data_IF_631707640176
#
_entry.id   IF_631707640176
#
_cell.length_a   1.000
_cell.length_b   1.000
_cell.length_c   1.000
_cell.angle_alpha   90.00
_cell.angle_beta   90.00
_cell.angle_gamma   90.00
#
_symmetry.space_group_name_H-M   'P 1'
#
loop_
_entity.id
_entity.type
_entity.pdbx_description
1 polymer ?
#
# COMPACT_ATOMS: atom_id res chain seq x y z
N UNK A 1 16.41 5.13 -20.81
CA UNK A 1 15.51 6.07 -20.20
C UNK A 1 15.18 5.88 -18.62
N UNK A 2 15.92 6.18 -17.56
CA UNK A 2 15.23 6.00 -16.69
C UNK A 2 14.23 7.29 -16.07
N UNK A 3 13.28 6.67 -16.12
CA UNK A 3 12.13 7.58 -15.13
C UNK A 3 12.62 8.64 -13.99
N UNK A 4 12.84 9.67 -14.08
CA UNK A 4 13.12 10.43 -12.53
C UNK A 4 11.45 10.19 -12.04
N UNK A 5 11.33 9.01 -11.34
CA UNK A 5 10.06 8.74 -10.40
C UNK A 5 10.45 9.50 -9.44
N UNK A 6 8.97 10.79 -9.47
CA UNK A 6 9.77 11.95 -8.70
C UNK A 6 8.80 11.67 -7.26
N UNK A 7 9.49 12.04 -5.95
CA UNK A 7 8.89 12.33 -4.76
C UNK A 7 7.30 12.25 -4.91
N UNK A 8 7.00 13.44 -5.71
CA UNK A 8 5.53 14.07 -5.94
C UNK A 8 5.06 12.50 -6.41
N UNK A 9 5.10 11.84 -7.14
CA UNK A 9 4.76 10.41 -7.72
C UNK A 9 4.18 9.61 -6.18
N UNK A 10 5.48 9.42 -5.46
CA UNK A 10 5.10 8.77 -4.43
C UNK A 10 4.24 9.60 -3.62
N UNK A 11 3.78 10.81 -3.07
CA UNK A 11 2.74 11.45 -2.16
C UNK A 11 1.49 11.34 -3.09
N UNK A 12 0.96 11.37 -4.69
CA UNK A 12 0.15 10.89 -5.55
C UNK A 12 -0.20 9.99 -5.12
N UNK A 13 0.32 8.58 -5.28
CA UNK A 13 0.24 6.97 -4.83
C UNK A 13 -0.76 7.15 -3.38
N UNK A 14 0.45 7.39 -2.37
CA UNK A 14 -0.25 8.01 -0.79
C UNK A 14 -1.93 8.65 -0.78
N UNK A 15 -2.13 9.71 -1.42
CA UNK A 15 -3.07 9.98 -1.62
C UNK A 15 -4.19 9.31 -2.08
N UNK A 16 -3.94 8.63 -3.73
CA UNK A 16 -4.99 7.42 -4.48
C UNK A 16 -5.18 6.21 -2.68
N UNK A 17 -4.10 5.89 -2.21
CA UNK A 17 -3.99 4.81 -1.18
C UNK A 17 -5.39 5.10 -0.13
N UNK A 18 -4.91 6.72 0.46
CA UNK A 18 -6.17 7.41 1.56
C UNK A 18 -7.75 7.65 1.27
N UNK A 19 -7.93 7.79 -0.75
CA UNK A 19 -9.07 7.62 -1.19
C UNK A 19 -9.84 6.37 -1.15
N UNK A 20 -8.72 5.16 -1.75
CA UNK A 20 -9.26 4.07 -1.63
C UNK A 20 -9.24 3.48 0.05
N UNK A 21 -8.51 3.80 0.71
CA UNK A 21 -9.31 3.75 2.69
C UNK A 21 -10.34 4.14 2.75
N UNK A 22 -10.88 5.58 2.30
CA UNK A 22 -12.16 6.44 2.61
C UNK A 22 -13.39 5.29 2.14
N UNK A 23 -12.93 4.90 0.40
CA UNK A 23 -13.94 4.72 -0.22
C UNK A 23 -14.47 3.25 0.66
N UNK A 24 -13.24 2.35 0.89
CA UNK A 24 -14.05 1.07 1.30
C UNK A 24 -14.33 1.06 3.06
N UNK A 25 -14.26 2.42 3.67
CA UNK A 25 -14.73 2.36 4.99
C UNK A 25 -16.49 2.91 4.28
N UNK A 26 -17.02 3.44 3.59
CA UNK A 26 -18.36 3.41 3.50
C UNK A 26 -19.00 2.28 2.33
N UNK A 27 -17.79 1.54 1.49
CA UNK A 27 -18.18 -0.01 0.97
C UNK A 27 -18.66 -0.85 2.17
N UNK A 28 -20.38 -1.81 1.41
CA UNK A 28 -20.53 -2.74 2.28
C UNK A 28 -19.63 -4.25 2.76
N UNK A 29 -19.19 -4.07 3.92
CA UNK A 29 -18.18 -5.67 3.96
C UNK A 29 -18.97 -6.69 3.54
N UNK A 30 -17.55 -7.82 2.90
CA UNK A 30 -17.59 -8.50 2.25
C UNK A 30 -18.32 -8.66 0.66
N UNK A 31 -17.79 -7.25 0.46
CA UNK A 31 -18.60 -7.18 -1.47
C UNK A 31 -17.49 -7.20 -2.13
N UNK A 32 -17.51 -7.61 -3.25
CA UNK A 32 -16.22 -7.71 -4.11
C UNK A 32 -15.82 -6.31 -5.00
N UNK A 33 -16.76 -5.27 -4.41
CA UNK A 33 -16.38 -3.92 -4.52
C UNK A 33 -14.77 -3.55 -3.64
N UNK A 34 -15.69 -3.60 -2.20
CA UNK A 34 -14.18 -3.17 -0.92
C UNK A 34 -13.09 -4.16 -1.40
N UNK A 35 -13.55 -5.60 -1.91
CA UNK A 35 -11.81 -6.46 -2.24
C UNK A 35 -11.37 -5.99 -3.55
N UNK A 36 -11.88 -5.62 -4.24
CA UNK A 36 -11.19 -4.55 -5.49
C UNK A 36 -10.31 -3.06 -4.84
N UNK A 37 -10.86 -2.70 -4.10
CA UNK A 37 -10.75 -1.42 -3.10
C UNK A 37 -9.73 -1.62 -2.62
N UNK A 38 -9.74 -2.33 -1.27
CA UNK A 38 -8.29 -2.60 -0.46
C UNK A 38 -7.64 -3.53 -1.63
N UNK A 39 -7.44 -4.09 -2.66
CA UNK A 39 -6.25 -5.08 -3.44
C UNK A 39 -5.95 -3.32 -3.96
N UNK A 40 -5.99 -2.42 -4.23
CA UNK A 40 -6.27 -1.41 -5.16
C UNK A 40 -5.02 -1.13 -4.14
N UNK A 41 -5.70 -0.14 -3.19
CA UNK A 41 -4.99 -0.08 -1.89
C UNK A 41 -3.39 -0.57 -1.56
N UNK A 42 -3.76 -1.54 -1.25
CA UNK A 42 -2.51 -2.63 -1.29
C UNK A 42 -1.30 -2.65 -2.10
N UNK A 43 -1.88 -2.54 -3.58
CA UNK A 43 -1.03 -2.74 -5.11
C UNK A 43 -0.15 -1.03 -4.52
N UNK A 44 -1.69 0.16 -4.48
CA UNK A 44 -0.78 1.54 -4.70
C UNK A 44 0.34 1.91 -3.37
N UNK A 45 -0.06 1.45 -2.18
CA UNK A 45 0.70 1.60 -1.07
C UNK A 45 2.37 1.30 -1.00
N UNK A 46 1.97 -0.76 -1.71
CA UNK A 46 3.40 -0.76 -1.68
C UNK A 46 4.97 -0.16 -2.86
N UNK A 47 3.92 0.47 -4.32
CA UNK A 47 4.14 0.67 -5.03
C UNK A 47 4.88 2.48 -4.71
N UNK A 48 3.99 3.25 -3.92
CA UNK A 48 4.18 4.15 -3.07
C UNK A 48 5.80 4.20 -1.98
N UNK A 49 5.75 3.13 -1.31
CA UNK A 49 6.92 2.65 -1.20
C UNK A 49 8.30 2.50 -1.48
N UNK A 50 8.35 1.45 -2.53
CA UNK A 50 9.21 1.42 -4.15
C UNK A 50 9.38 2.77 -4.70
N UNK A 51 8.57 3.79 -4.49
CA UNK A 51 9.08 5.15 -5.39
C UNK A 51 9.55 5.99 -4.21
N UNK A 52 9.17 6.24 -3.03
CA UNK A 52 9.97 6.54 -2.10
C UNK A 52 11.00 6.40 -1.52
N UNK A 53 11.59 4.97 -2.02
CA UNK A 53 12.83 4.38 -1.25
C UNK A 53 13.82 4.61 -2.68
N UNK A 54 13.07 5.25 -3.97
CA UNK A 54 14.04 5.02 -5.18
C UNK A 54 13.80 3.75 -6.30
N UNK A 55 13.43 3.03 -5.93
CA UNK A 55 13.57 1.86 -6.57
C UNK A 55 12.89 2.09 -8.65
N UNK A 56 12.61 3.36 -8.39
CA UNK A 56 11.46 3.72 -9.49
C UNK A 56 9.93 2.78 -8.98
N UNK A 57 9.30 3.13 -10.50
CA UNK A 57 7.61 3.34 -10.71
C UNK A 57 7.19 1.32 -11.55
N UNK A 58 7.21 0.25 -10.93
CA UNK A 58 7.48 -0.74 -11.40
C UNK A 58 5.73 -0.57 -12.13
N UNK A 59 5.67 -1.44 -13.11
CA UNK A 59 4.42 -0.52 -13.95
C UNK A 59 3.97 -1.96 -14.30
N UNK A 60 4.34 -3.00 -14.07
CA UNK A 60 3.56 -4.51 -13.57
C UNK A 60 4.52 -5.14 -13.10
N UNK A 61 3.89 -5.25 -11.50
CA UNK A 61 4.29 -6.31 -10.98
C UNK A 61 3.42 -6.67 -9.53
N UNK A 62 3.05 -7.94 -9.61
CA UNK A 62 2.06 -8.49 -8.70
C UNK A 62 2.56 -8.17 -7.09
N UNK A 63 1.37 -7.78 -6.58
CA UNK A 63 1.78 -7.66 -5.10
C UNK A 63 2.81 -8.42 -4.34
N UNK A 64 3.30 -9.68 -4.32
CA UNK A 64 3.66 -10.41 -3.77
C UNK A 64 5.47 -9.74 -4.43
N UNK A 65 5.59 -9.72 -5.51
CA UNK A 65 6.87 -9.11 -6.24
C UNK A 65 7.31 -7.94 -5.26
N UNK A 66 5.93 -6.70 -5.49
CA UNK A 66 6.67 -5.51 -4.71
C UNK A 66 6.47 -5.52 -3.31
N UNK A 67 6.25 -6.51 -2.66
CA UNK A 67 6.37 -7.04 -0.96
C UNK A 67 7.90 -7.33 -1.13
N UNK A 68 8.18 -8.69 -2.01
CA UNK A 68 9.88 -8.97 -1.89
C UNK A 68 10.88 -8.12 -2.22
N UNK A 69 10.71 -6.85 -2.98
CA UNK A 69 11.48 -5.82 -3.56
C UNK A 69 11.87 -5.11 -2.16
N UNK A 70 10.43 -4.90 -1.38
CA UNK A 70 10.64 -4.12 -0.30
C UNK A 70 11.06 -4.89 1.06
N UNK A 71 11.23 -6.20 0.70
CA UNK A 71 11.66 -6.87 1.57
C UNK A 71 13.70 -6.75 1.56
N UNK A 72 13.51 -7.26 0.40
CA UNK A 72 14.84 -6.94 -0.14
C UNK A 72 15.79 -5.94 0.41
N UNK A 73 14.87 -4.66 -0.03
CA UNK A 73 15.45 -3.72 0.37
C UNK A 73 15.77 -3.13 1.50
N UNK A 74 15.34 -4.02 2.96
CA UNK A 74 15.26 -3.78 4.26
C UNK A 74 14.11 -2.47 4.66
N UNK A 75 13.46 -2.23 3.69
CA UNK A 75 12.01 -1.40 4.00
C UNK A 75 11.14 -2.04 4.75
N UNK A 76 10.93 -3.03 4.71
CA UNK A 76 9.66 -4.42 5.50
C UNK A 76 10.37 -5.70 6.09
N UNK A 77 10.25 -5.82 7.51
CA UNK A 77 10.69 -7.03 7.86
C UNK A 77 9.67 -8.11 7.54
N UNK A 78 10.37 -9.68 7.62
CA UNK A 78 9.87 -10.97 7.63
C UNK A 78 8.39 -10.80 8.01
N UNK A 79 8.22 -10.64 8.42
CA UNK A 79 7.02 -10.20 9.33
C UNK A 79 5.89 -10.00 8.57
N UNK A 80 6.27 -8.50 8.22
CA UNK A 80 5.29 -7.34 7.80
C UNK A 80 5.08 -8.00 5.98
N UNK A 81 6.32 -8.76 5.59
CA UNK A 81 5.86 -9.57 4.29
C UNK A 81 5.43 -10.24 4.44
N UNK A 82 5.13 -11.28 5.37
CA UNK A 82 4.12 -12.38 5.89
C UNK A 82 2.58 -11.71 5.59
N UNK A 83 2.53 -10.40 6.46
CA UNK A 83 1.44 -9.88 6.81
C UNK A 83 0.81 -9.50 5.51
N UNK A 84 1.52 -9.36 4.65
CA UNK A 84 0.92 -7.98 2.70
C UNK A 84 0.23 -9.94 2.32
N UNK A 85 0.90 -10.59 2.34
CA UNK A 85 0.76 -11.77 1.65
C UNK A 85 -0.32 -12.99 1.77
N UNK A 86 -0.61 -12.25 3.09
CA UNK A 86 -1.57 -12.76 3.98
C UNK A 86 -3.16 -12.29 3.49
N UNK A 87 -2.86 -10.83 3.70
CA UNK A 87 -3.62 -9.69 2.88
C UNK A 87 -4.06 -10.44 1.60
N UNK A 88 -3.60 -10.36 0.83
CA UNK A 88 -3.24 -10.52 -0.74
C UNK A 88 -4.03 -11.62 -1.01
N UNK A 89 -3.89 -12.97 -0.05
CA UNK A 89 -4.76 -14.07 -0.52
C UNK A 89 -5.97 -13.81 -0.03
N UNK A 90 -5.60 -13.26 1.05
CA UNK A 90 -7.50 -12.93 1.87
C UNK A 90 -8.49 -12.09 0.62
N UNK A 91 -7.85 -11.13 0.12
CA UNK A 91 -8.44 -10.27 -0.95
C UNK A 91 -8.72 -11.49 -2.24
N UNK A 92 -7.95 -12.45 -2.34
CA UNK A 92 -8.41 -13.20 -3.28
C UNK A 92 -9.59 -14.33 -3.13
N UNK A 93 -9.60 -14.54 -2.05
CA UNK A 93 -10.96 -15.15 -0.90
C UNK A 93 -10.27 -16.85 -1.16
N UNK A 94 -8.76 -16.72 -1.21
CA UNK A 94 -7.95 -18.39 -0.98
C UNK A 94 -7.89 -18.10 0.47
N UNK A 95 -7.89 -17.61 1.22
CA UNK A 95 -7.71 -17.49 3.31
C UNK A 95 -8.67 -16.60 3.34
N UNK A 96 -9.40 -17.41 4.81
CA UNK A 96 -10.17 -16.47 5.34
C UNK A 96 -9.30 -15.25 6.42
N UNK A 97 -9.37 -13.85 5.82
CA UNK A 97 -9.02 -12.96 6.39
C UNK A 97 -9.98 -12.03 6.74
N UNK A 98 -10.37 -10.94 7.74
CA UNK A 98 -11.10 -9.98 8.02
C UNK A 98 -10.48 -8.70 7.20
N UNK A 99 -11.70 -7.90 6.71
CA UNK A 99 -10.93 -6.65 6.68
C UNK A 99 -10.70 -5.65 6.82
N UNK A 100 -10.93 -5.94 8.50
CA UNK A 100 -10.32 -4.97 8.90
C UNK A 100 -8.67 -5.10 9.47
N UNK A 101 -8.43 -6.80 9.29
CA UNK A 101 -6.87 -7.21 9.33
C UNK A 101 -6.62 -6.17 8.36
N UNK A 102 -6.94 -6.27 6.92
CA UNK A 102 -6.32 -5.74 5.62
C UNK A 102 -6.12 -4.44 5.79
N UNK A 103 -7.04 -3.54 6.37
CA UNK A 103 -6.75 -2.44 6.56
C UNK A 103 -5.59 -1.82 7.98
N UNK A 104 -5.71 -2.86 8.67
CA UNK A 104 -4.83 -2.48 9.32
C UNK A 104 -2.82 -3.23 8.89
N UNK A 105 -2.91 -3.63 7.99
CA UNK A 105 -1.38 -3.75 7.32
C UNK A 105 -1.65 -2.72 6.29
N UNK A 106 -2.25 -1.72 5.13
CA UNK A 106 -2.40 -0.91 4.61
C UNK A 106 -1.71 0.20 5.91
N UNK A 107 -2.40 0.18 6.51
CA UNK A 107 -1.83 1.18 7.46
C UNK A 107 -0.55 1.25 8.41
N UNK A 108 -0.36 0.36 8.76
CA UNK A 108 1.20 -0.25 9.26
C UNK A 108 1.56 -0.07 8.05
N UNK A 109 2.01 -0.52 6.75
CA UNK A 109 2.71 0.34 5.63
C UNK A 109 2.54 1.69 5.45
N UNK A 110 1.50 2.38 5.33
CA UNK A 110 1.56 3.97 5.37
C UNK A 110 2.98 4.36 6.11
N UNK A 111 2.54 3.82 7.76
CA UNK A 111 3.02 4.24 8.87
C UNK A 111 4.80 4.09 8.58
N UNK A 112 4.99 3.02 7.97
CA UNK A 112 6.77 2.89 7.59
C UNK A 112 7.08 3.19 7.13
N UNK A 113 6.16 4.01 5.27
CA UNK A 113 6.39 4.88 5.15
C UNK A 113 6.60 6.38 5.42
N UNK A 114 5.97 6.70 6.49
CA UNK A 114 5.81 8.13 7.46
C UNK A 114 6.71 8.06 8.71
N UNK A 115 7.77 6.83 8.75
CA UNK A 115 8.73 6.89 9.67
C UNK A 115 10.68 6.51 8.93
N UNK A 116 10.11 6.55 7.15
CA UNK A 116 11.18 6.85 6.19
C UNK A 116 11.67 8.18 5.83
N UNK A 117 10.08 8.95 5.76
CA UNK A 117 9.79 10.47 5.52
C UNK A 117 8.91 11.33 6.61
N UNK A 118 9.41 11.87 7.23
CA UNK A 118 8.18 12.49 8.76
C UNK A 118 8.16 13.18 7.51
N UNK A 119 8.22 13.89 6.42
CA UNK A 119 7.11 15.00 5.62
C UNK A 119 6.08 14.66 4.96
N UNK A 120 5.66 13.52 4.94
CA UNK A 120 5.04 12.30 4.51
C UNK A 120 3.82 12.84 5.35
N UNK A 121 3.66 12.59 6.63
CA UNK A 121 2.81 12.64 7.34
C UNK A 121 1.82 14.07 7.27
N UNK A 122 2.74 14.94 7.06
CA UNK A 122 2.76 16.65 7.02
C UNK A 122 1.69 17.01 5.97
N UNK A 123 2.28 16.06 4.67
CA UNK A 123 1.31 16.65 3.57
C UNK A 123 0.90 16.31 3.15
N UNK A 124 0.57 14.41 3.78
CA UNK A 124 -0.93 13.83 4.03
C UNK A 124 -1.78 13.94 4.45
N UNK A 125 -1.59 15.13 5.76
CA UNK A 125 -2.16 15.56 6.50
C UNK A 125 -3.49 16.63 5.83
N UNK A 126 -2.52 17.52 4.50
CA UNK A 126 -3.30 18.45 3.61
C UNK A 126 -4.45 17.93 2.86
N UNK A 127 -4.24 16.37 2.50
CA UNK A 127 -5.14 15.67 1.77
C UNK A 127 -6.38 14.99 2.83
N UNK A 128 -6.89 15.27 3.91
CA UNK A 128 -7.43 14.84 4.82
C UNK A 128 -8.84 15.31 4.86
N UNK A 129 -9.04 16.44 3.90
CA UNK A 129 -10.08 17.42 3.04
C UNK A 129 -10.74 17.33 2.09
#
# INVERSE_FOLDING_TARGET
MRRRTSYSDALRLFNQVMKHLNTASNTPKRSPELANTLLSALADVLRALLVLTGHGYPSYSDITNLAALLLESGVIDKKTFSEVVNAYLGLKGIVKISEDYIVSVIRKLIYIASSLDPYLDQQLSLFRY
#
